data_IF_493606193305
#
_entry.id   IF_493606193305
#
_cell.length_a   1.000
_cell.length_b   1.000
_cell.length_c   1.000
_cell.angle_alpha   90.00
_cell.angle_beta   90.00
_cell.angle_gamma   90.00
#
_symmetry.space_group_name_H-M   'P 1'
#
loop_
_entity.id
_entity.type
_entity.pdbx_description
1 polymer ?
#
# COMPACT_ATOMS: atom_id res chain seq x y z
N UNK A 1 34.83 -0.82 15.79
CA UNK A 1 33.15 0.04 15.98
C UNK A 1 32.89 0.23 14.81
N UNK A 2 31.47 -0.19 14.15
CA UNK A 2 31.47 0.15 12.81
C UNK A 2 29.72 0.04 13.04
N UNK A 3 29.21 1.25 13.08
CA UNK A 3 28.04 2.08 12.82
C UNK A 3 27.35 1.18 11.67
N UNK A 4 26.82 0.20 12.06
CA UNK A 4 26.03 -0.50 10.83
C UNK A 4 24.79 0.45 11.35
N UNK A 5 24.43 1.29 10.66
CA UNK A 5 23.01 2.48 10.50
C UNK A 5 22.06 1.71 9.25
N UNK A 6 22.88 0.58 8.63
CA UNK A 6 22.13 -0.26 7.40
C UNK A 6 21.27 -1.54 8.24
N UNK A 7 20.69 -1.57 9.27
CA UNK A 7 19.88 -2.21 9.89
C UNK A 7 18.40 -1.89 9.89
N UNK A 8 18.15 -0.74 10.14
CA UNK A 8 17.39 0.57 10.17
C UNK A 8 16.18 -0.01 8.95
N UNK A 9 16.37 -0.91 7.57
CA UNK A 9 15.89 -1.18 6.75
C UNK A 9 14.74 -2.53 7.20
N UNK A 10 13.65 -2.04 7.69
CA UNK A 10 13.15 -3.34 7.60
C UNK A 10 12.69 -4.63 6.34
N UNK A 11 13.16 -5.24 6.45
CA UNK A 11 13.21 -6.32 5.46
C UNK A 11 11.54 -6.66 5.23
N UNK A 12 11.04 -5.47 4.25
CA UNK A 12 10.02 -6.15 4.07
C UNK A 12 10.00 -7.37 2.85
N UNK A 13 10.33 -8.55 3.64
CA UNK A 13 9.87 -10.05 3.60
C UNK A 13 8.26 -9.66 3.40
N UNK A 14 6.83 -9.01 3.26
CA UNK A 14 6.02 -9.04 2.83
C UNK A 14 5.86 -10.26 1.42
N UNK A 15 5.40 -11.72 1.70
CA UNK A 15 4.51 -12.61 1.04
C UNK A 15 3.59 -11.77 1.11
N UNK A 16 3.81 -11.23 -0.57
CA UNK A 16 2.61 -10.17 -1.30
C UNK A 16 1.34 -10.50 -1.40
N UNK A 17 0.35 -10.28 -0.31
CA UNK A 17 -1.03 -10.90 -0.35
C UNK A 17 -1.51 -10.16 -1.77
N UNK A 18 -2.26 -11.22 -2.53
CA UNK A 18 -3.28 -11.44 -3.80
C UNK A 18 -3.37 -9.69 -3.79
N UNK A 19 -4.13 -9.19 -2.33
CA UNK A 19 -4.46 -7.65 -2.54
C UNK A 19 -3.46 -6.59 -2.90
N UNK A 20 -2.27 -6.52 -2.47
CA UNK A 20 -1.20 -5.50 -2.89
C UNK A 20 -0.95 -5.89 -4.68
N UNK A 21 -0.81 -6.86 -4.79
CA UNK A 21 -0.63 -6.93 -6.27
C UNK A 21 -1.76 -6.28 -6.81
N UNK A 22 -3.14 -6.65 -7.38
CA UNK A 22 -4.01 -6.17 -7.56
C UNK A 22 -4.16 -4.50 -6.92
N UNK A 23 -3.70 -4.13 -6.06
CA UNK A 23 -3.85 -2.51 -5.97
C UNK A 23 -3.04 -1.71 -6.44
N UNK A 24 -1.43 -2.77 -6.35
CA UNK A 24 -0.28 -1.82 -6.93
C UNK A 24 -0.78 -1.91 -9.02
N UNK A 25 -0.86 -3.02 -9.24
CA UNK A 25 -1.21 -3.28 -10.84
C UNK A 25 -2.39 -2.34 -11.38
N UNK A 26 -3.43 -2.13 -9.97
CA UNK A 26 -4.82 -1.52 -10.60
C UNK A 26 -3.98 0.51 -10.12
N UNK A 27 -3.30 0.91 -9.87
CA UNK A 27 -2.98 1.82 -9.80
C UNK A 27 -1.95 2.26 -10.69
N UNK A 28 -0.64 1.56 -11.50
CA UNK A 28 0.00 1.52 -12.16
C UNK A 28 -0.98 2.10 -13.54
N UNK A 29 -2.05 1.31 -13.93
CA UNK A 29 -2.47 0.76 -14.98
C UNK A 29 -3.63 1.85 -14.88
N UNK A 30 -4.20 2.57 -14.38
CA UNK A 30 -5.28 3.88 -14.06
C UNK A 30 -4.39 5.22 -13.78
N UNK A 31 -3.26 5.15 -13.28
CA UNK A 31 -2.18 6.63 -12.82
C UNK A 31 -1.06 6.46 -13.54
N UNK A 32 -0.80 5.23 -13.81
CA UNK A 32 1.35 5.28 -13.92
C UNK A 32 1.80 5.77 -13.23
N UNK A 33 1.51 5.64 -11.87
CA UNK A 33 1.94 6.14 -10.73
C UNK A 33 2.39 4.75 -9.90
N UNK A 34 3.70 4.73 -9.01
CA UNK A 34 4.23 3.60 -8.12
C UNK A 34 3.33 3.81 -6.60
N UNK A 35 2.80 3.03 -6.14
CA UNK A 35 2.37 3.55 -4.66
C UNK A 35 3.30 2.49 -4.19
N UNK A 36 3.29 2.59 -2.27
CA UNK A 36 4.16 2.02 -1.49
C UNK A 36 2.78 1.27 -1.00
N UNK A 37 2.79 0.00 -0.67
CA UNK A 37 1.69 -0.83 0.25
C UNK A 37 2.19 -1.67 1.00
N UNK A 38 2.24 -1.66 2.20
CA UNK A 38 2.23 -2.13 3.40
C UNK A 38 1.14 -2.89 4.26
N UNK A 39 1.20 -4.25 3.79
CA UNK A 39 -0.17 -4.76 4.92
C UNK A 39 0.61 -5.34 6.36
N UNK A 40 0.05 -5.12 7.15
CA UNK A 40 -0.26 -5.19 8.26
C UNK A 40 -1.35 -6.29 9.18
N UNK A 41 -1.30 -6.50 10.22
CA UNK A 41 -2.31 -7.99 11.25
C UNK A 41 -3.25 -7.38 10.86
N UNK A 42 -3.58 -5.84 11.14
CA UNK A 42 -5.54 -5.12 11.71
C UNK A 42 -5.40 -4.58 10.62
N UNK A 43 -5.09 -4.10 9.36
CA UNK A 43 -4.25 -3.22 8.77
C UNK A 43 -3.75 -3.03 7.13
N UNK A 44 -4.36 -2.34 6.55
CA UNK A 44 -3.40 -2.07 5.37
C UNK A 44 -2.93 -0.70 5.03
N UNK A 45 -2.16 -0.64 5.28
CA UNK A 45 -1.40 1.13 4.77
C UNK A 45 -1.05 1.22 3.09
N UNK A 46 -1.62 1.65 2.79
CA UNK A 46 -1.59 2.54 0.99
C UNK A 46 -0.54 3.76 0.99
N UNK A 47 0.62 3.62 1.21
CA UNK A 47 1.13 5.44 0.80
C UNK A 47 1.13 5.44 -0.84
N UNK A 48 0.67 6.50 -1.28
CA UNK A 48 0.43 7.36 -2.31
C UNK A 48 1.69 8.57 -2.31
N UNK A 49 2.07 8.80 -3.30
CA UNK A 49 2.83 10.56 -3.33
C UNK A 49 1.70 11.72 -3.34
N UNK A 50 0.84 11.12 -3.84
CA UNK A 50 -0.20 12.59 -4.13
C UNK A 50 -1.24 12.29 -3.77
N UNK A 51 -2.52 13.61 -3.32
CA UNK A 51 -3.34 13.46 -2.75
C UNK A 51 -4.77 13.59 -3.54
N UNK A 52 -4.32 13.75 -4.72
CA UNK A 52 -5.00 13.51 -6.12
C UNK A 52 -5.36 11.52 -6.30
N UNK A 53 -4.29 11.01 -6.40
CA UNK A 53 -4.19 9.64 -6.17
C UNK A 53 -5.00 8.73 -4.77
N UNK A 54 -4.59 9.61 -3.85
CA UNK A 54 -5.21 9.35 -2.64
C UNK A 54 -6.84 9.29 -3.00
N UNK A 55 -7.39 10.56 -3.01
CA UNK A 55 -8.27 10.53 -3.07
C UNK A 55 -9.51 9.45 -4.35
N UNK A 56 -8.93 9.40 -5.41
CA UNK A 56 -9.32 8.58 -6.62
C UNK A 56 -9.06 7.11 -6.38
N UNK A 57 -8.23 6.56 -5.49
CA UNK A 57 -8.10 5.24 -4.97
C UNK A 57 -9.19 4.98 -3.79
N UNK A 58 -9.70 5.71 -2.71
CA UNK A 58 -11.03 5.94 -2.03
C UNK A 58 -12.01 5.20 -2.22
N UNK A 59 -12.37 5.90 -3.72
CA UNK A 59 -13.70 6.03 -4.33
C UNK A 59 -13.67 3.92 -4.62
N UNK A 60 -12.45 3.70 -5.07
CA UNK A 60 -12.28 2.18 -5.94
C UNK A 60 -11.47 1.81 -4.14
N UNK A 61 -11.59 2.04 -2.94
CA UNK A 61 -11.19 1.11 -1.77
C UNK A 61 -11.95 0.46 -1.35
N UNK A 62 -13.30 1.06 -0.99
CA UNK A 62 -14.42 0.32 -1.17
C UNK A 62 -14.54 -0.81 -1.93
N UNK A 63 -14.70 -1.00 -2.90
CA UNK A 63 -14.34 -2.18 -3.99
C UNK A 63 -13.57 -3.15 -3.63
N UNK A 64 -12.52 -2.59 -3.46
CA UNK A 64 -11.18 -3.49 -3.50
C UNK A 64 -11.37 -4.04 -1.82
N UNK A 65 -11.91 -3.65 -0.89
CA UNK A 65 -11.66 -4.07 0.59
C UNK A 65 -12.78 -4.89 0.16
N UNK A 66 -14.18 -5.00 -0.71
CA UNK A 66 -14.84 -5.96 -0.90
C UNK A 66 -14.15 -7.09 -1.58
N UNK A 67 -13.24 -6.57 -2.47
CA UNK A 67 -12.90 -7.55 -3.17
C UNK A 67 -12.05 -8.27 -2.66
N UNK A 68 -11.09 -8.10 -1.98
CA UNK A 68 -9.73 -8.97 -1.16
C UNK A 68 -10.30 -9.23 0.41
N UNK A 69 -11.91 -9.72 0.06
CA UNK A 69 -13.03 -10.08 1.43
C UNK A 69 -11.92 -9.51 2.83
N UNK A 70 -11.37 -8.66 3.13
CA UNK A 70 -10.57 -8.99 4.51
C UNK A 70 -10.93 -7.43 5.14
N UNK A 71 -11.44 -8.13 6.40
CA UNK A 71 -11.68 -6.97 7.46
C UNK A 71 -10.58 -6.08 7.80
N UNK A 72 -9.65 -6.22 7.47
CA UNK A 72 -8.29 -5.07 7.68
C UNK A 72 -8.52 -3.93 7.54
N UNK A 73 -8.76 -2.82 8.54
CA UNK A 73 -8.63 -1.82 8.44
C UNK A 73 -7.56 -1.02 6.64
N UNK A 74 -8.30 -0.16 5.71
CA UNK A 74 -7.72 0.22 5.04
C UNK A 74 -7.26 1.73 5.48
N UNK A 75 -5.85 2.14 5.30
CA UNK A 75 -5.64 3.16 5.51
C UNK A 75 -4.83 3.95 4.65
N UNK A 76 -5.08 5.26 3.87
CA UNK A 76 -4.17 5.75 2.60
C UNK A 76 -3.65 6.71 3.54
N UNK A 77 -2.56 6.96 3.02
CA UNK A 77 -1.06 7.76 3.81
C UNK A 77 -1.10 8.65 2.33
N UNK A 78 -0.41 9.83 2.63
CA UNK A 78 0.22 10.59 1.42
C UNK A 78 1.31 10.80 2.29
N UNK A 79 2.12 10.89 1.43
CA UNK A 79 3.90 11.02 1.82
C UNK A 79 4.93 10.77 0.35
N UNK A 80 5.52 11.91 0.47
CA UNK A 80 6.54 12.25 -0.40
C UNK A 80 7.68 10.69 -0.27
#
# INVERSE_FOLDING_TARGET
MTNSIADLLPKERFEEPSEVRIIKDFIWKNYQQTAKVSVHTTQIIIQVPSSALAGALRVHLHNLQQLCQTNKRLILRIGS
#
